data_IF_894842015391
#
_entry.id   IF_894842015391
#
_cell.length_a   1.000
_cell.length_b   1.000
_cell.length_c   1.000
_cell.angle_alpha   90.00
_cell.angle_beta   90.00
_cell.angle_gamma   90.00
#
_symmetry.space_group_name_H-M   'P 1'
#
loop_
_entity.id
_entity.type
_entity.pdbx_description
1 polymer ?
#
# COMPACT_ATOMS: atom_id res chain seq x y z
N UNK A 1 -9.19 18.19 -11.54
CA UNK A 1 -8.13 18.21 -10.22
C UNK A 1 -8.59 19.81 -9.58
N UNK A 2 -8.53 19.54 -8.78
CA UNK A 2 -8.54 21.08 -7.71
C UNK A 2 -7.22 21.50 -7.30
N UNK A 3 -6.26 22.18 -8.08
CA UNK A 3 -5.05 22.42 -8.15
C UNK A 3 -4.51 23.29 -6.41
N UNK A 4 -3.63 22.99 -5.87
CA UNK A 4 -2.72 23.33 -4.76
C UNK A 4 -2.79 25.20 -4.43
N UNK A 5 -3.04 25.70 -5.30
CA UNK A 5 -3.10 27.08 -5.57
C UNK A 5 -4.74 27.62 -5.53
N UNK A 6 -5.66 26.69 -5.43
CA UNK A 6 -6.75 26.94 -5.70
C UNK A 6 -7.76 26.75 -4.68
N UNK A 7 -7.07 25.85 -3.92
CA UNK A 7 -7.40 25.47 -2.35
C UNK A 7 -6.82 26.39 -1.61
N UNK A 8 -5.33 27.33 -1.79
CA UNK A 8 -5.34 29.25 -0.58
C UNK A 8 -6.19 30.21 -1.49
N UNK A 9 -6.44 30.32 -2.81
CA UNK A 9 -7.18 31.14 -3.02
C UNK A 9 -8.56 31.22 -2.66
N UNK A 10 -9.43 29.94 -2.47
CA UNK A 10 -10.75 29.70 -1.73
C UNK A 10 -11.15 29.92 -0.17
N UNK A 11 -9.27 29.61 0.26
CA UNK A 11 -9.37 30.50 1.76
C UNK A 11 -9.10 31.47 1.74
N UNK A 12 -8.20 32.15 0.61
CA UNK A 12 -7.95 33.73 1.29
C UNK A 12 -9.32 34.47 0.70
N UNK A 13 -10.57 34.20 -0.10
CA UNK A 13 -11.77 34.41 -0.79
C UNK A 13 -12.64 34.88 0.56
N UNK A 14 -12.92 33.49 0.97
CA UNK A 14 -13.35 32.99 2.63
C UNK A 14 -13.69 34.08 3.69
N UNK A 15 -11.91 34.38 3.74
CA UNK A 15 -11.36 35.08 4.91
C UNK A 15 -11.42 36.46 4.77
N UNK A 16 -11.53 37.32 3.74
CA UNK A 16 -11.54 38.44 2.91
C UNK A 16 -9.49 38.61 2.90
N UNK A 17 -8.85 37.46 3.49
CA UNK A 17 -7.73 38.25 3.19
C UNK A 17 -6.86 38.27 2.02
N UNK A 18 -6.25 39.22 2.03
CA UNK A 18 -4.75 39.59 0.50
C UNK A 18 -4.25 39.20 0.88
N UNK A 19 -3.08 39.08 -0.77
CA UNK A 19 -2.04 38.35 -1.12
C UNK A 19 -0.79 39.64 -0.18
N UNK A 20 -0.82 40.93 0.24
CA UNK A 20 -0.18 41.64 1.05
C UNK A 20 0.01 41.50 2.64
N UNK A 21 -1.78 41.35 3.30
CA UNK A 21 -1.74 40.64 4.29
C UNK A 21 -0.82 39.48 4.71
N UNK A 22 -1.65 38.50 3.83
CA UNK A 22 -1.08 36.76 4.07
C UNK A 22 0.59 37.10 3.93
N UNK A 23 1.14 38.06 3.07
CA UNK A 23 2.72 37.75 3.03
C UNK A 23 3.63 38.21 4.68
N UNK A 24 2.77 39.27 5.24
CA UNK A 24 3.19 39.61 6.03
C UNK A 24 2.80 38.92 7.51
N UNK A 25 1.69 38.54 7.85
CA UNK A 25 1.40 37.88 8.86
C UNK A 25 2.19 36.26 8.67
N UNK A 26 2.48 35.67 7.55
CA UNK A 26 2.71 34.36 7.14
C UNK A 26 4.87 34.41 7.23
N UNK A 27 5.21 35.28 7.15
CA UNK A 27 6.41 35.88 6.39
C UNK A 27 6.86 35.38 4.74
N UNK A 28 6.08 34.89 4.51
CA UNK A 28 6.29 34.21 2.62
C UNK A 28 5.90 35.63 1.71
N UNK A 29 7.43 35.80 1.03
CA UNK A 29 7.09 36.91 0.29
C UNK A 29 6.04 36.83 -0.87
N UNK A 30 5.40 37.74 -0.89
CA UNK A 30 4.40 38.31 -1.36
C UNK A 30 4.78 37.16 -3.06
N UNK A 31 5.65 37.56 -3.38
CA UNK A 31 6.02 37.47 -5.05
C UNK A 31 5.60 36.05 -5.30
N UNK A 32 6.03 34.98 -3.80
CA UNK A 32 5.90 33.89 -4.08
C UNK A 32 4.54 33.38 -3.91
N UNK A 33 3.77 33.60 -3.17
CA UNK A 33 2.18 33.61 -3.12
C UNK A 33 1.40 33.82 -4.55
N UNK A 34 1.97 34.81 -5.03
CA UNK A 34 1.38 35.28 -6.43
C UNK A 34 1.72 34.13 -7.53
N UNK A 35 2.86 34.06 -7.32
CA UNK A 35 3.38 32.87 -8.58
C UNK A 35 2.57 31.37 -7.90
N UNK A 36 2.18 31.16 -6.73
CA UNK A 36 1.91 29.62 -6.25
C UNK A 36 0.17 29.88 -6.89
N UNK A 37 -0.44 30.77 -6.49
CA UNK A 37 -1.53 31.30 -6.74
C UNK A 37 -1.50 30.68 -8.83
N UNK A 38 -0.80 31.20 -8.99
CA UNK A 38 -0.74 31.90 -10.69
C UNK A 38 0.10 29.85 -11.15
N UNK A 39 -0.14 29.25 -10.51
CA UNK A 39 0.53 27.91 -10.73
C UNK A 39 2.00 28.06 -11.35
N UNK A 40 2.67 29.08 -11.25
CA UNK A 40 4.20 28.86 -11.68
C UNK A 40 4.83 28.76 -10.86
N UNK A 41 4.99 29.06 -9.50
CA UNK A 41 5.82 27.96 -8.42
C UNK A 41 5.22 27.10 -7.57
N UNK A 42 5.74 26.25 -7.26
CA UNK A 42 5.35 25.44 -6.15
C UNK A 42 5.64 25.81 -4.67
N UNK A 43 5.17 25.91 -4.01
CA UNK A 43 4.75 25.64 -2.61
C UNK A 43 5.15 24.20 -1.53
N UNK A 44 6.48 24.03 -0.34
CA UNK A 44 6.52 23.47 0.24
C UNK A 44 4.69 22.65 1.12
N UNK A 45 4.76 21.55 1.40
CA UNK A 45 3.30 21.36 2.63
C UNK A 45 3.68 22.43 3.62
N UNK A 46 4.76 22.47 4.12
CA UNK A 46 5.12 23.46 5.96
C UNK A 46 4.90 25.15 5.10
N UNK A 47 5.20 24.94 3.84
CA UNK A 47 4.90 26.62 3.57
C UNK A 47 3.45 26.64 3.02
N UNK A 48 2.62 26.06 2.78
CA UNK A 48 1.54 25.90 2.51
C UNK A 48 0.26 26.08 3.64
N UNK A 49 1.07 24.96 4.51
CA UNK A 49 0.17 25.17 5.97
C UNK A 49 0.47 26.58 6.73
N UNK A 50 1.75 26.81 6.73
CA UNK A 50 1.75 27.96 7.22
C UNK A 50 0.86 29.47 7.02
N UNK A 51 0.78 29.79 5.51
CA UNK A 51 -0.40 29.95 4.83
C UNK A 51 -1.66 29.99 5.46
N UNK A 52 -2.60 29.16 5.08
CA UNK A 52 -3.26 28.41 5.84
C UNK A 52 -3.89 28.66 7.15
N UNK A 53 -2.71 28.34 8.33
CA UNK A 53 -2.71 28.55 9.58
C UNK A 53 -2.75 30.42 10.07
N UNK A 54 -2.16 31.74 9.25
CA UNK A 54 -2.62 32.35 9.39
C UNK A 54 -3.86 33.18 9.07
N UNK A 55 -4.69 32.22 8.68
CA UNK A 55 -6.42 32.27 8.05
C UNK A 55 -7.00 31.16 8.83
N UNK A 56 -6.63 30.58 9.93
CA UNK A 56 -6.99 29.48 10.81
C UNK A 56 -7.36 28.51 10.36
N UNK A 57 -6.85 27.74 9.12
CA UNK A 57 -7.26 26.72 8.39
C UNK A 57 -5.56 25.49 8.96
N UNK A 58 -5.70 23.97 8.63
CA UNK A 58 -4.69 23.57 8.65
C UNK A 58 -4.48 22.29 7.19
N UNK A 59 -3.16 22.30 6.86
CA UNK A 59 -2.79 21.60 5.67
C UNK A 59 -3.09 20.16 6.52
N UNK A 60 -4.26 19.47 5.84
CA UNK A 60 -4.25 17.85 6.04
C UNK A 60 -3.74 17.12 4.53
N UNK A 61 -2.53 16.85 4.58
CA UNK A 61 -2.38 15.83 3.67
C UNK A 61 -2.71 13.77 3.80
N UNK A 62 -4.04 13.73 3.65
CA UNK A 62 -4.40 12.36 3.51
C UNK A 62 -3.48 11.33 2.43
N UNK A 63 -3.05 10.55 2.77
CA UNK A 63 -2.41 9.22 2.34
C UNK A 63 -3.50 8.20 1.89
N UNK A 64 -4.30 7.81 0.60
CA UNK A 64 -5.16 7.16 0.26
C UNK A 64 -4.53 5.95 -0.15
N UNK A 65 -4.15 4.48 0.13
CA UNK A 65 -3.86 3.41 -0.27
C UNK A 65 -4.35 3.14 -2.08
N UNK A 66 -3.76 2.94 -2.91
CA UNK A 66 -3.93 2.12 -4.08
C UNK A 66 -4.51 1.32 -3.82
N UNK A 67 -5.39 0.49 -4.06
CA UNK A 67 -5.48 -0.79 -4.06
C UNK A 67 -5.61 -1.04 -5.49
N UNK A 68 -4.42 -1.94 -6.31
CA UNK A 68 -4.69 -2.23 -7.67
C UNK A 68 -5.38 -3.05 -7.74
N UNK A 69 -5.89 -2.50 -9.16
CA UNK A 69 -7.28 -3.79 -9.85
C UNK A 69 -6.18 -5.25 -10.25
N UNK A 70 -6.21 -6.07 -9.42
CA UNK A 70 -6.30 -7.55 -9.39
C UNK A 70 -7.09 -8.07 -10.61
N UNK A 71 -5.82 -8.62 -11.58
CA UNK A 71 -6.31 -9.76 -12.67
C UNK A 71 -7.16 -11.04 -12.32
N UNK A 72 -7.74 -11.68 -13.32
CA UNK A 72 -8.83 -12.40 -12.86
C UNK A 72 -7.78 -13.76 -11.88
N UNK A 73 -6.17 -13.89 -12.33
CA UNK A 73 -5.62 -14.71 -11.88
C UNK A 73 -5.24 -14.24 -10.67
N UNK A 74 -4.54 -12.58 -10.18
CA UNK A 74 -4.26 -12.73 -8.59
C UNK A 74 -5.11 -12.26 -7.83
N UNK A 75 -6.61 -12.44 -8.12
CA UNK A 75 -7.45 -12.84 -7.49
C UNK A 75 -7.99 -13.48 -6.89
N UNK A 76 -8.21 -14.47 -7.80
CA UNK A 76 -7.96 -16.02 -7.50
C UNK A 76 -7.13 -16.44 -6.62
N UNK A 77 -5.77 -16.07 -6.56
CA UNK A 77 -4.47 -16.48 -5.78
C UNK A 77 -4.75 -15.64 -4.59
N UNK A 78 -5.05 -14.56 -4.51
CA UNK A 78 -5.49 -13.74 -3.22
C UNK A 78 -6.50 -14.50 -2.60
N UNK A 79 -7.64 -14.99 -3.06
CA UNK A 79 -8.98 -15.60 -2.06
C UNK A 79 -8.34 -16.51 -1.60
N UNK A 80 -7.16 -17.56 -2.69
CA UNK A 80 -6.72 -18.63 -1.79
C UNK A 80 -5.88 -18.59 -0.47
N UNK A 81 -5.13 -17.62 -0.21
CA UNK A 81 -4.16 -17.01 0.34
C UNK A 81 -4.89 -16.18 1.40
N UNK A 82 -5.74 -15.61 1.26
CA UNK A 82 -7.08 -15.09 2.38
C UNK A 82 -7.58 -16.33 3.25
N UNK A 83 -8.01 -17.30 2.59
CA UNK A 83 -8.43 -18.49 3.55
C UNK A 83 -7.08 -19.10 4.00
N UNK A 84 -6.33 -19.21 3.33
CA UNK A 84 -4.71 -19.98 3.82
C UNK A 84 -4.60 -19.08 5.15
N UNK A 85 -4.44 -17.65 5.17
CA UNK A 85 -4.55 -16.56 6.21
C UNK A 85 -5.22 -17.05 7.71
N UNK A 86 -6.60 -17.17 6.94
CA UNK A 86 -7.74 -17.34 7.97
C UNK A 86 -7.25 -18.62 8.77
N UNK A 87 -6.80 -19.68 8.30
CA UNK A 87 -6.25 -21.14 9.14
C UNK A 87 -4.92 -20.98 9.81
N UNK A 88 -4.06 -20.15 8.96
CA UNK A 88 -2.51 -20.01 9.82
C UNK A 88 -2.71 -19.42 11.48
N UNK A 89 -1.91 -20.45 11.94
CA UNK A 89 -1.98 -20.20 13.55
C UNK A 89 -0.40 -20.56 13.69
N UNK A 90 0.12 -20.88 15.43
CA UNK A 90 1.39 -21.05 15.23
C UNK A 90 1.53 -22.91 15.72
N UNK A 91 0.47 -23.52 15.51
CA UNK A 91 0.31 -24.72 15.61
C UNK A 91 0.33 -25.48 13.63
N UNK A 92 -0.47 -25.17 13.26
CA UNK A 92 -0.64 -25.38 11.67
C UNK A 92 0.55 -24.83 10.95
N UNK A 93 1.25 -23.80 11.29
CA UNK A 93 2.67 -23.91 10.42
C UNK A 93 3.65 -24.59 10.54
N UNK A 94 3.51 -25.63 12.12
CA UNK A 94 4.71 -26.43 11.77
C UNK A 94 4.26 -27.65 10.84
N UNK A 95 2.67 -27.96 11.20
CA UNK A 95 2.38 -28.95 10.25
C UNK A 95 2.45 -28.96 8.45
N UNK A 96 2.17 -27.58 8.39
CA UNK A 96 2.66 -27.08 7.11
C UNK A 96 3.83 -27.22 6.18
N UNK A 97 4.95 -27.03 7.31
CA UNK A 97 6.50 -26.80 7.32
C UNK A 97 6.76 -27.81 6.40
N UNK A 98 6.65 -29.25 6.18
CA UNK A 98 7.26 -30.21 5.86
C UNK A 98 6.58 -29.97 3.72
N UNK A 99 5.56 -29.62 4.19
CA UNK A 99 4.65 -29.51 2.52
C UNK A 99 5.78 -28.00 1.89
N UNK A 100 5.42 -27.39 2.75
CA UNK A 100 6.17 -25.85 2.31
C UNK A 100 7.70 -25.98 1.50
N UNK A 101 8.64 -26.43 2.41
CA UNK A 101 9.48 -26.77 2.46
C UNK A 101 10.14 -27.82 1.30
N UNK A 102 9.10 -28.38 0.87
CA UNK A 102 9.00 -29.21 -0.57
C UNK A 102 8.80 -28.60 -1.75
N UNK A 103 7.78 -27.38 -1.49
CA UNK A 103 7.30 -26.64 -2.48
C UNK A 103 8.44 -25.40 -3.26
N UNK A 104 9.21 -24.83 -1.75
CA UNK A 104 10.13 -23.93 -1.75
C UNK A 104 11.68 -24.97 -2.48
N UNK A 105 11.69 -25.67 -2.42
CA UNK A 105 12.84 -26.89 -3.16
C UNK A 105 12.71 -27.07 -4.55
N UNK A 106 11.86 -27.46 -4.68
CA UNK A 106 10.76 -27.67 -6.07
C UNK A 106 10.71 -25.77 -6.94
N UNK A 107 10.28 -24.84 -6.16
CA UNK A 107 9.76 -24.06 -7.37
C UNK A 107 11.56 -22.94 -7.62
N UNK A 108 12.95 -23.45 -6.46
CA UNK A 108 14.39 -23.21 -6.20
C UNK A 108 15.16 -23.39 -7.92
N UNK A 109 13.76 -25.13 -8.38
CA UNK A 109 14.55 -25.49 -9.08
C UNK A 109 14.47 -25.23 -10.45
N UNK A 110 12.96 -24.23 -10.52
CA UNK A 110 12.18 -24.16 -11.35
C UNK A 110 12.33 -22.30 -12.20
N UNK A 111 12.60 -21.76 -10.90
CA UNK A 111 12.27 -20.29 -10.92
C UNK A 111 13.71 -19.68 -11.73
N UNK A 112 13.87 -18.53 -12.84
CA UNK A 112 15.18 -18.02 -12.69
C UNK A 112 15.29 -17.16 -13.18
N UNK A 113 15.81 -15.72 -12.37
CA UNK A 113 15.68 -14.45 -12.59
C UNK A 113 14.98 -13.95 -11.28
N UNK A 114 15.25 -12.24 -11.65
CA UNK A 114 14.21 -11.58 -10.70
C UNK A 114 13.18 -11.27 -11.25
N UNK A 115 11.91 -10.62 -10.57
CA UNK A 115 12.16 -10.73 -8.95
C UNK A 115 11.83 -12.05 -8.21
N UNK A 116 11.61 -13.30 -8.96
CA UNK A 116 10.64 -14.36 -8.26
C UNK A 116 11.85 -14.97 -7.40
N UNK A 117 12.86 -15.22 -7.40
CA UNK A 117 14.40 -15.88 -6.62
C UNK A 117 14.22 -15.17 -5.55
N UNK A 118 14.62 -13.37 -5.56
CA UNK A 118 14.13 -12.50 -4.05
C UNK A 118 13.35 -13.04 -3.09
N UNK A 119 11.79 -13.01 -4.38
CA UNK A 119 10.78 -13.33 -3.42
C UNK A 119 10.35 -14.66 -2.83
N UNK A 120 11.20 -15.48 -3.41
CA UNK A 120 11.00 -17.29 -2.77
C UNK A 120 11.73 -17.31 -1.69
N UNK A 121 13.24 -16.50 -1.59
CA UNK A 121 14.00 -16.30 -0.42
C UNK A 121 13.09 -15.43 0.88
N UNK A 122 12.77 -13.95 0.51
CA UNK A 122 11.71 -13.76 1.67
C UNK A 122 10.84 -14.54 2.23
N UNK A 123 9.73 -15.56 1.37
CA UNK A 123 9.12 -16.89 1.60
C UNK A 123 9.65 -17.42 2.88
N UNK A 124 10.96 -17.71 2.44
CA UNK A 124 12.37 -18.74 3.62
C UNK A 124 11.97 -18.04 5.17
N UNK A 125 12.87 -16.76 4.73
CA UNK A 125 12.88 -15.73 5.97
C UNK A 125 11.92 -15.74 6.72
N UNK A 126 10.71 -15.54 6.39
CA UNK A 126 8.95 -15.66 7.18
C UNK A 126 8.92 -16.80 7.68
N UNK A 127 8.92 -17.64 7.06
CA UNK A 127 8.98 -19.40 7.57
C UNK A 127 9.54 -19.74 8.91
N UNK A 128 11.18 -19.53 8.17
CA UNK A 128 12.16 -19.75 8.91
C UNK A 128 12.27 -18.66 10.29
N UNK A 129 11.68 -17.89 10.66
CA UNK A 129 11.59 -16.90 11.65
C UNK A 129 9.74 -17.28 12.22
N UNK A 130 9.47 -17.58 11.30
CA UNK A 130 8.13 -18.07 12.47
C UNK A 130 7.00 -16.58 12.28
N UNK A 131 7.73 -15.65 11.38
CA UNK A 131 6.76 -14.54 11.41
C UNK A 131 5.30 -14.36 10.81
N UNK A 132 4.68 -15.07 11.92
CA UNK A 132 3.10 -14.98 11.30
C UNK A 132 2.69 -13.55 11.36
N UNK A 133 3.31 -12.45 11.81
CA UNK A 133 2.42 -11.27 10.88
C UNK A 133 2.83 -10.89 9.80
N UNK A 134 3.84 -11.16 9.48
CA UNK A 134 4.39 -11.33 7.86
C UNK A 134 3.78 -11.93 7.04
N UNK A 135 3.58 -13.25 7.47
CA UNK A 135 2.70 -14.16 6.70
C UNK A 135 1.29 -13.83 6.00
N UNK A 136 1.06 -13.19 7.61
CA UNK A 136 -0.64 -13.06 7.15
C UNK A 136 -0.37 -11.66 6.33
N UNK A 137 -0.04 -10.72 6.28
CA UNK A 137 0.38 -9.41 5.43
C UNK A 137 0.52 -9.42 3.77
N UNK A 138 1.49 -10.64 3.80
CA UNK A 138 1.31 -11.33 2.62
C UNK A 138 0.66 -12.31 1.66
N UNK A 139 -0.10 -12.76 2.90
CA UNK A 139 -1.09 -13.73 2.10
C UNK A 139 -2.49 -12.87 1.99
N UNK A 140 -2.63 -11.69 2.48
CA UNK A 140 -3.82 -11.16 2.46
C UNK A 140 -4.01 -9.57 1.96
N UNK A 141 -2.25 -9.37 1.60
CA UNK A 141 -2.26 -7.88 1.26
C UNK A 141 -2.26 -7.68 -0.06
N UNK A 142 -3.00 -6.33 -0.84
CA UNK A 142 -3.98 -6.26 -1.77
C UNK A 142 -2.48 -4.69 -2.79
N UNK A 143 -1.51 -4.70 -2.11
CA UNK A 143 -0.13 -4.01 -2.43
C UNK A 143 0.41 -4.56 -3.53
N UNK A 144 1.31 -3.56 -4.24
CA UNK A 144 2.16 -4.75 -5.65
C UNK A 144 2.88 -5.92 -4.99
N UNK A 145 4.25 -5.21 -3.86
CA UNK A 145 4.75 -6.14 -3.48
C UNK A 145 4.00 -7.96 -3.02
N UNK A 146 3.27 -7.77 -1.86
CA UNK A 146 2.12 -8.97 -2.15
C UNK A 146 1.69 -9.71 -3.00
N UNK A 147 1.33 -9.01 -3.91
CA UNK A 147 0.77 -9.34 -5.05
C UNK A 147 1.78 -10.38 -5.91
N UNK A 148 3.01 -9.65 -5.91
CA UNK A 148 4.61 -10.40 -6.50
C UNK A 148 4.47 -11.58 -5.58
N UNK A 149 5.11 -11.08 -4.49
CA UNK A 149 5.18 -12.70 -3.43
C UNK A 149 4.24 -13.51 -3.62
N UNK A 150 3.28 -13.58 -4.02
CA UNK A 150 2.43 -14.54 -3.89
C UNK A 150 2.12 -15.43 -5.53
N UNK A 151 2.89 -14.67 -6.35
CA UNK A 151 3.56 -15.37 -7.37
C UNK A 151 4.29 -16.86 -7.30
N UNK A 152 5.19 -16.75 -6.09
CA UNK A 152 5.62 -17.67 -6.03
C UNK A 152 5.51 -18.40 -4.79
N UNK A 153 4.38 -18.42 -4.50
CA UNK A 153 4.11 -19.22 -3.21
C UNK A 153 4.48 -20.23 -3.37
N UNK A 154 5.03 -20.53 -2.13
CA UNK A 154 5.37 -22.06 -1.38
C UNK A 154 3.91 -22.44 -0.59
N UNK A 155 3.37 -21.97 -0.69
CA UNK A 155 1.76 -22.36 0.03
C UNK A 155 0.76 -23.19 -0.72
N UNK A 156 1.17 -23.79 -1.41
CA UNK A 156 0.50 -24.99 -2.60
C UNK A 156 -0.05 -26.34 -1.74
N UNK A 157 -0.85 -26.43 -1.90
CA UNK A 157 -1.58 -28.05 -1.39
C UNK A 157 -1.83 -28.06 -0.41
N UNK A 158 -1.63 -26.83 0.68
CA UNK A 158 -2.06 -26.39 2.01
C UNK A 158 -3.35 -27.00 2.35
N UNK A 159 -4.46 -26.12 1.22
CA UNK A 159 -5.99 -26.34 1.72
C UNK A 159 -6.49 -27.69 0.62
N UNK A 160 -7.27 -28.18 1.82
CA UNK A 160 -8.57 -29.45 1.06
C UNK A 160 -8.99 -28.88 -0.22
N UNK A 161 -9.47 -30.05 -0.99
CA UNK A 161 -10.44 -29.16 -2.04
C UNK A 161 -11.54 -28.64 -1.59
N UNK A 162 -12.23 -29.40 -0.65
CA UNK A 162 -13.27 -28.08 0.18
C UNK A 162 -12.84 -26.83 0.39
N UNK A 163 -12.12 -26.66 1.48
CA UNK A 163 -11.80 -25.29 1.51
C UNK A 163 -11.33 -24.71 0.48
N UNK A 164 -10.64 -25.26 -1.32
CA UNK A 164 -10.41 -24.49 -1.83
C UNK A 164 -11.62 -24.30 -2.75
N UNK A 165 -12.60 -24.94 -2.68
CA UNK A 165 -13.92 -24.29 -3.31
C UNK A 165 -14.95 -23.08 -2.66
N UNK A 166 -15.00 -23.85 -1.23
CA UNK A 166 -15.01 -22.28 -0.29
C UNK A 166 -14.49 -21.40 -0.68
N UNK A 167 -13.25 -21.46 -0.75
CA UNK A 167 -12.42 -19.92 -0.88
C UNK A 167 -13.05 -19.07 -2.40
N UNK A 168 -13.56 -19.85 -3.31
CA UNK A 168 -13.98 -19.36 -4.30
C UNK A 168 -15.42 -18.97 -4.79
N UNK A 169 -16.15 -19.36 -3.91
CA UNK A 169 -17.71 -18.79 -3.87
C UNK A 169 -17.94 -17.63 -3.72
N UNK A 170 -16.92 -17.20 -2.84
CA UNK A 170 -16.89 -15.58 -2.64
C UNK A 170 -16.98 -14.43 -3.54
N UNK A 171 -16.71 -15.09 -4.63
CA UNK A 171 -16.05 -14.09 -5.67
C UNK A 171 -16.75 -13.60 -6.31
N UNK A 172 -17.83 -14.06 -7.23
CA UNK A 172 -18.84 -13.80 -7.78
C UNK A 172 -19.61 -12.06 -7.86
#
# INVERSE_FOLDING_TARGET
>A
MTGRGNVLRDVMLQTGTTQSELSRLSGVRQPSISGFLSSRVDLSDDQLDRLLSCMGYRLEVVRRPIVPKLTRSERRSWQLHRRLSSLLNRDNIQDWRPTIERNVERLSGQLTGQPHEHNLQRWRDLIDRGDLLGLHRVLTGLDRDSVEMREVSPMGGLLTQEQRSEAMVGAS
#
